data_IF_237865384150
#
_entry.id   IF_237865384150
#
_cell.length_a   1.000
_cell.length_b   1.000
_cell.length_c   1.000
_cell.angle_alpha   90.00
_cell.angle_beta   90.00
_cell.angle_gamma   90.00
#
_symmetry.space_group_name_H-M   'P 1'
#
loop_
_entity.id
_entity.type
_entity.pdbx_description
1 polymer ?
#
# COMPACT_ATOMS: atom_id res chain seq x y z
N UNK A 1 -90.15 8.01 35.66
CA UNK A 1 -89.09 7.10 35.32
C UNK A 1 -88.11 7.47 34.22
N UNK A 2 -87.32 7.02 34.44
CA UNK A 2 -85.92 7.07 33.51
C UNK A 2 -86.44 7.34 32.06
N UNK A 3 -85.42 8.18 31.12
CA UNK A 3 -84.75 7.82 30.06
C UNK A 3 -83.25 8.92 29.68
N UNK A 4 -82.01 8.46 30.16
CA UNK A 4 -81.02 9.06 30.10
C UNK A 4 -80.67 8.66 28.59
N UNK A 5 -80.06 10.15 27.73
CA UNK A 5 -79.11 9.76 26.44
C UNK A 5 -77.94 10.41 26.83
N UNK A 6 -77.03 8.85 26.31
CA UNK A 6 -75.89 9.28 26.58
C UNK A 6 -75.39 10.66 25.43
N UNK A 7 -74.70 11.25 25.87
CA UNK A 7 -73.88 12.22 24.87
C UNK A 7 -72.33 11.46 24.85
N UNK A 8 -71.93 10.50 23.78
CA UNK A 8 -70.61 10.15 24.06
C UNK A 8 -69.44 11.43 23.50
N UNK A 9 -68.86 12.34 24.52
CA UNK A 9 -67.60 13.19 24.25
C UNK A 9 -66.54 11.91 23.64
N UNK A 10 -66.24 12.26 22.91
CA UNK A 10 -64.98 11.71 22.24
C UNK A 10 -63.94 12.75 22.25
N UNK A 11 -63.17 12.37 23.35
CA UNK A 11 -61.36 13.22 23.96
C UNK A 11 -60.45 12.93 22.50
N UNK A 12 -60.37 13.63 21.98
CA UNK A 12 -59.13 12.94 20.96
C UNK A 12 -57.78 13.61 22.14
N UNK A 13 -57.00 12.65 22.29
CA UNK A 13 -55.65 12.84 22.23
C UNK A 13 -54.72 13.70 21.78
N UNK A 14 -54.08 14.29 22.05
CA UNK A 14 -53.02 14.93 21.04
C UNK A 14 -51.84 13.94 20.55
N UNK A 15 -51.50 13.58 19.62
CA UNK A 15 -50.36 12.49 19.38
C UNK A 15 -49.17 13.37 19.64
N UNK A 16 -48.73 12.95 20.87
CA UNK A 16 -47.18 13.71 20.56
C UNK A 16 -46.71 12.63 20.12
N UNK A 17 -46.22 13.17 18.72
CA UNK A 17 -44.69 12.64 18.12
C UNK A 17 -43.70 12.95 18.93
N UNK A 18 -43.07 11.69 19.19
CA UNK A 18 -41.34 11.73 19.63
C UNK A 18 -40.96 11.19 18.73
N UNK A 19 -40.04 13.08 18.20
CA UNK A 19 -39.25 12.90 17.20
C UNK A 19 -37.82 12.62 18.19
N UNK A 20 -37.80 11.05 18.18
CA UNK A 20 -36.45 10.52 19.00
C UNK A 20 -35.45 11.73 17.97
N UNK A 21 -34.52 12.35 18.21
CA UNK A 21 -32.95 13.09 17.49
C UNK A 21 -32.13 11.71 18.19
N UNK A 22 -32.24 10.66 17.51
CA UNK A 22 -30.96 9.92 17.74
C UNK A 22 -30.26 10.29 17.22
N UNK A 23 -29.26 11.84 17.61
CA UNK A 23 -27.69 11.74 16.66
C UNK A 23 -26.90 10.56 17.05
N UNK A 24 -26.85 9.89 16.39
CA UNK A 24 -26.16 9.06 16.37
C UNK A 24 -24.42 9.42 15.82
N UNK A 25 -24.00 9.65 16.95
CA UNK A 25 -22.85 10.29 16.77
C UNK A 25 -21.99 8.69 16.12
N UNK A 26 -21.48 9.26 14.55
CA UNK A 26 -20.89 8.46 14.68
C UNK A 26 -19.50 9.01 14.66
N UNK A 27 -18.85 8.74 15.29
CA UNK A 27 -17.44 8.72 16.00
C UNK A 27 -16.97 7.37 15.76
N UNK A 28 -16.32 7.33 14.18
CA UNK A 28 -15.66 6.68 13.59
C UNK A 28 -14.45 7.21 14.18
N UNK A 29 -14.09 6.40 15.78
CA UNK A 29 -12.48 6.97 16.11
C UNK A 29 -11.24 6.72 14.85
N UNK A 30 -11.54 7.46 13.58
CA UNK A 30 -10.32 7.47 13.14
C UNK A 30 -9.03 7.78 14.22
N UNK A 31 -8.02 6.37 14.35
CA UNK A 31 -6.86 6.71 15.09
C UNK A 31 -6.22 8.05 14.54
N UNK A 32 -6.31 9.13 15.41
CA UNK A 32 -5.41 10.01 14.97
C UNK A 32 -4.15 9.61 14.33
N UNK A 33 -4.24 9.92 13.43
CA UNK A 33 -2.66 9.07 12.63
C UNK A 33 -1.43 9.99 13.20
N UNK A 34 -0.94 9.28 14.12
CA UNK A 34 0.13 9.30 14.68
C UNK A 34 1.73 9.95 13.53
N UNK A 35 2.21 10.39 13.51
CA UNK A 35 3.27 10.46 12.84
C UNK A 35 4.04 8.99 12.92
N UNK A 36 4.40 8.02 12.02
CA UNK A 36 6.06 7.49 11.75
C UNK A 36 6.82 7.96 12.61
N UNK A 37 7.41 6.81 13.69
CA UNK A 37 8.49 7.35 14.55
C UNK A 37 9.88 6.20 13.17
N UNK A 38 9.25 5.14 13.14
CA UNK A 38 9.92 4.12 12.40
C UNK A 38 9.27 3.42 11.24
N UNK A 39 10.13 2.93 10.26
CA UNK A 39 9.28 2.45 9.06
C UNK A 39 8.64 1.16 9.36
N UNK A 40 8.62 0.76 10.60
CA UNK A 40 7.30 -0.49 10.94
C UNK A 40 5.85 -0.02 11.39
N UNK A 41 6.27 1.11 11.88
CA UNK A 41 4.91 1.95 12.02
C UNK A 41 4.10 2.26 11.19
N UNK A 42 4.85 1.97 9.37
CA UNK A 42 3.92 3.20 8.75
C UNK A 42 3.14 2.37 8.17
N UNK A 43 1.27 2.68 8.64
CA UNK A 43 0.80 2.01 7.97
C UNK A 43 -0.47 2.88 7.17
N UNK A 44 0.00 3.03 5.63
CA UNK A 44 -0.57 3.87 5.10
C UNK A 44 0.04 5.59 4.54
N UNK A 45 0.14 5.94 3.49
CA UNK A 45 0.05 7.60 3.27
C UNK A 45 -0.33 8.40 4.63
N UNK A 46 -1.10 8.47 5.35
CA UNK A 46 -1.64 9.60 6.50
C UNK A 46 -0.70 9.03 7.70
N UNK A 47 -0.14 8.12 7.29
CA UNK A 47 0.94 7.92 8.83
C UNK A 47 2.53 8.34 8.20
N UNK A 48 2.77 9.07 7.19
CA UNK A 48 4.11 9.95 6.63
C UNK A 48 4.13 11.27 6.75
N UNK A 49 3.31 11.37 8.12
CA UNK A 49 3.37 13.21 7.94
C UNK A 49 4.78 13.30 8.77
N UNK A 50 4.99 14.34 9.13
CA UNK A 50 6.66 14.97 10.21
C UNK A 50 5.65 15.42 11.26
N UNK A 51 6.28 15.61 12.46
CA UNK A 51 5.98 16.19 13.51
C UNK A 51 5.69 17.85 13.55
N UNK A 52 5.97 18.25 12.14
CA UNK A 52 6.85 19.90 12.35
C UNK A 52 7.95 20.45 13.42
N UNK A 53 8.15 21.42 13.20
CA UNK A 53 9.18 22.08 13.88
C UNK A 53 8.74 23.05 15.07
N UNK A 54 9.84 23.48 16.05
CA UNK A 54 8.96 24.14 17.07
C UNK A 54 9.34 25.78 16.05
N UNK A 55 8.28 27.03 16.57
CA UNK A 55 8.39 28.26 16.52
C UNK A 55 9.77 28.46 16.53
N UNK A 56 10.39 29.37 15.59
CA UNK A 56 11.87 30.02 16.00
C UNK A 56 13.37 29.45 15.58
N UNK A 57 12.90 28.04 15.42
CA UNK A 57 13.81 26.76 14.31
C UNK A 57 14.01 26.57 13.24
N UNK A 58 14.97 26.57 12.53
CA UNK A 58 15.13 25.65 11.09
C UNK A 58 14.50 24.53 11.16
N UNK A 59 13.79 23.86 10.47
CA UNK A 59 13.40 22.50 10.35
C UNK A 59 14.24 21.55 9.83
N UNK A 60 14.15 20.39 10.56
CA UNK A 60 15.08 19.36 10.02
C UNK A 60 14.54 18.52 8.64
N UNK A 61 14.76 17.89 7.65
CA UNK A 61 13.91 17.34 7.06
C UNK A 61 13.27 16.12 7.31
N UNK A 62 13.46 15.94 9.01
CA UNK A 62 12.60 14.55 9.13
C UNK A 62 11.34 15.34 10.08
N UNK A 63 11.46 16.45 10.10
CA UNK A 63 9.87 17.73 10.47
C UNK A 63 8.93 17.84 9.62
N UNK A 64 9.32 17.78 8.21
CA UNK A 64 9.29 18.32 7.27
C UNK A 64 8.86 17.94 6.28
N UNK A 65 9.26 16.87 6.25
CA UNK A 65 9.43 15.60 5.11
C UNK A 65 7.73 15.09 5.10
N UNK A 66 7.54 14.48 3.84
CA UNK A 66 6.28 14.00 3.91
C UNK A 66 5.95 12.69 2.89
N UNK A 67 5.16 12.37 2.57
CA UNK A 67 4.95 11.09 2.23
C UNK A 67 6.13 10.07 1.82
N UNK A 68 6.59 10.29 0.34
CA UNK A 68 7.33 9.30 -0.15
C UNK A 68 8.99 9.38 0.58
N UNK A 69 9.13 10.92 0.33
CA UNK A 69 10.22 11.64 0.99
C UNK A 69 10.39 11.10 2.46
N UNK A 70 9.18 11.12 3.29
CA UNK A 70 9.66 10.60 4.52
C UNK A 70 10.17 9.44 4.77
N UNK A 71 9.11 8.32 3.52
CA UNK A 71 9.36 7.29 3.51
C UNK A 71 10.88 6.61 3.36
N UNK A 72 11.72 7.06 2.24
CA UNK A 72 12.62 7.19 2.08
C UNK A 72 13.51 7.32 2.89
N UNK A 73 13.05 8.28 3.79
CA UNK A 73 14.44 9.18 4.98
C UNK A 73 14.26 8.18 5.89
N UNK A 74 13.28 7.50 6.55
CA UNK A 74 13.03 6.74 7.65
C UNK A 74 13.82 5.31 7.34
N UNK A 75 13.75 4.91 6.09
CA UNK A 75 14.55 3.61 5.61
C UNK A 75 15.83 3.80 5.94
N UNK A 76 16.10 4.65 4.98
CA UNK A 76 17.82 5.47 4.89
C UNK A 76 18.43 5.27 6.45
N UNK A 77 18.05 5.92 7.42
CA UNK A 77 18.41 5.97 8.87
C UNK A 77 18.02 4.61 9.58
N UNK A 78 17.24 3.58 9.69
CA UNK A 78 17.32 2.59 9.91
C UNK A 78 18.33 1.79 8.79
N UNK A 79 19.09 2.10 7.27
CA UNK A 79 19.26 1.64 7.20
C UNK A 79 19.20 0.45 5.76
N UNK A 80 17.78 0.77 5.94
CA UNK A 80 16.77 -0.33 4.59
C UNK A 80 17.08 0.50 3.23
N UNK A 81 17.19 -0.09 2.27
CA UNK A 81 16.80 1.04 0.76
C UNK A 81 15.64 0.36 0.29
N UNK A 82 14.54 1.52 0.45
CA UNK A 82 13.35 0.77 0.37
C UNK A 82 13.00 0.81 -1.51
N UNK A 83 14.08 1.76 -2.20
CA UNK A 83 14.05 1.54 -3.17
C UNK A 83 14.99 0.48 -3.86
N UNK A 84 14.95 -0.42 -4.54
CA UNK A 84 16.08 -1.00 -5.31
C UNK A 84 16.64 -0.82 -5.84
N UNK A 85 17.87 -0.25 -6.18
CA UNK A 85 18.72 0.00 -7.12
C UNK A 85 20.16 -1.05 -7.97
N UNK A 86 19.79 -2.28 -7.18
CA UNK A 86 20.90 -3.16 -7.35
C UNK A 86 20.57 -3.90 -8.65
N UNK A 87 21.69 -3.98 -9.58
CA UNK A 87 21.58 -4.96 -10.90
C UNK A 87 20.45 -5.87 -10.75
N UNK A 88 20.47 -6.67 -11.32
CA UNK A 88 20.40 -8.13 -11.92
C UNK A 88 21.52 -9.25 -11.01
N UNK A 89 21.80 -10.51 -10.84
CA UNK A 89 22.70 -11.00 -10.26
C UNK A 89 23.08 -11.77 -11.71
N UNK A 90 24.38 -11.69 -11.99
CA UNK A 90 25.03 -12.10 -12.73
C UNK A 90 26.26 -12.83 -12.87
N UNK A 91 26.26 -13.51 -11.73
CA UNK A 91 27.10 -14.66 -11.22
C UNK A 91 27.42 -16.00 -11.97
N UNK A 92 25.81 -16.60 -12.31
CA UNK A 92 25.55 -17.55 -13.05
C UNK A 92 24.74 -17.99 -13.87
N UNK A 93 24.49 -18.42 -15.10
CA UNK A 93 23.48 -18.32 -15.90
C UNK A 93 22.16 -18.81 -15.72
N UNK A 94 22.41 -19.62 -14.66
CA UNK A 94 20.52 -19.56 -14.69
C UNK A 94 20.36 -20.84 -15.38
N UNK A 95 19.97 -22.11 -14.89
CA UNK A 95 19.32 -23.41 -15.67
C UNK A 95 17.40 -23.44 -15.77
N UNK A 96 16.90 -24.95 -16.34
CA UNK A 96 15.58 -24.25 -16.03
C UNK A 96 15.37 -25.34 -14.48
N UNK A 97 16.27 -26.05 -14.12
CA UNK A 97 16.12 -26.56 -12.77
C UNK A 97 16.54 -25.55 -11.77
N UNK A 98 17.47 -24.71 -12.03
CA UNK A 98 18.16 -23.48 -11.16
C UNK A 98 17.84 -22.48 -12.11
N UNK A 99 16.59 -21.60 -11.89
CA UNK A 99 16.76 -20.17 -12.87
C UNK A 99 17.05 -19.57 -11.21
N UNK A 100 17.51 -17.75 -12.37
CA UNK A 100 17.70 -16.53 -11.75
C UNK A 100 16.45 -15.92 -11.39
N UNK A 101 15.50 -15.99 -9.76
CA UNK A 101 14.50 -15.67 -9.51
C UNK A 101 14.83 -14.46 -9.21
N UNK A 102 13.84 -13.44 -9.44
CA UNK A 102 13.33 -12.09 -9.88
C UNK A 102 12.28 -11.85 -8.77
N UNK A 103 12.25 -10.92 -8.05
CA UNK A 103 11.40 -10.35 -6.73
C UNK A 103 10.62 -9.51 -7.52
N UNK A 104 8.97 -9.22 -7.91
CA UNK A 104 8.72 -8.41 -8.38
C UNK A 104 7.33 -8.20 -7.68
N UNK A 105 7.04 -6.68 -7.27
CA UNK A 105 5.29 -6.73 -6.75
C UNK A 105 4.62 -6.75 -7.98
N UNK A 106 4.83 -7.07 -9.26
CA UNK A 106 3.43 -6.79 -10.17
C UNK A 106 3.89 -8.66 -10.31
N UNK A 107 2.77 -8.85 -11.49
CA UNK A 107 2.12 -10.12 -12.70
C UNK A 107 3.98 -9.92 -13.63
N UNK A 108 4.59 -9.03 -13.41
CA UNK A 108 5.73 -9.22 -14.23
C UNK A 108 6.86 -8.44 -14.29
N UNK A 109 7.84 -8.83 -14.97
CA UNK A 109 9.08 -7.43 -14.44
C UNK A 109 9.64 -7.69 -15.68
N UNK A 110 10.65 -6.41 -16.47
CA UNK A 110 11.30 -7.12 -17.41
C UNK A 110 12.82 -6.91 -16.81
N UNK A 111 13.52 -7.76 -17.38
CA UNK A 111 15.00 -7.98 -16.98
C UNK A 111 16.26 -7.71 -18.25
N UNK A 112 16.86 -7.58 -17.86
CA UNK A 112 18.52 -6.36 -19.60
C UNK A 112 18.94 -8.21 -19.00
N UNK A 113 19.20 -8.75 -19.79
CA UNK A 113 20.28 -10.12 -19.71
C UNK A 113 21.23 -9.54 -20.30
N UNK A 114 22.88 -9.49 -20.14
CA UNK A 114 23.91 -9.45 -20.70
C UNK A 114 24.87 -10.17 -20.33
N UNK A 115 24.71 -11.67 -20.05
CA UNK A 115 25.53 -13.00 -19.88
C UNK A 115 25.90 -12.77 -18.89
N UNK A 116 26.67 -14.02 -18.38
CA UNK A 116 27.30 -14.25 -17.34
C UNK A 116 28.67 -15.07 -17.62
N UNK A 117 30.22 -14.27 -17.08
CA UNK A 117 29.78 -12.41 -16.80
C UNK A 117 29.27 -11.72 -17.44
N UNK A 118 29.03 -10.75 -16.29
CA UNK A 118 28.03 -9.33 -17.41
C UNK A 118 28.94 -9.04 -18.28
N UNK A 119 28.32 -8.49 -19.35
CA UNK A 119 28.66 -7.70 -20.56
C UNK A 119 29.28 -8.93 -21.51
N UNK A 120 28.48 -10.32 -21.15
CA UNK A 120 29.56 -11.07 -22.36
C UNK A 120 28.81 -11.33 -23.76
N UNK A 121 27.41 -10.66 -23.57
CA UNK A 121 26.77 -10.48 -24.38
C UNK A 121 25.79 -9.34 -24.98
N UNK A 122 25.16 -8.85 -25.65
CA UNK A 122 24.17 -7.42 -26.12
C UNK A 122 23.56 -7.87 -25.23
N UNK A 123 22.55 -6.95 -24.85
CA UNK A 123 21.48 -6.32 -23.75
C UNK A 123 20.10 -6.96 -24.36
N UNK A 124 20.10 -8.09 -23.89
CA UNK A 124 18.58 -8.66 -24.47
C UNK A 124 17.61 -8.67 -23.21
N UNK A 125 16.42 -7.36 -23.68
CA UNK A 125 15.17 -7.72 -22.89
C UNK A 125 14.83 -8.85 -22.73
N UNK A 126 14.21 -8.90 -21.55
CA UNK A 126 13.10 -10.09 -21.16
C UNK A 126 11.67 -9.89 -20.34
N UNK A 127 11.05 -10.23 -20.52
CA UNK A 127 9.85 -10.41 -19.66
C UNK A 127 9.05 -11.04 -18.81
N UNK A 128 10.29 -12.13 -17.89
CA UNK A 128 9.50 -13.19 -17.22
C UNK A 128 8.01 -12.55 -16.61
N UNK A 129 6.97 -13.82 -16.27
CA UNK A 129 5.72 -13.56 -15.93
C UNK A 129 5.53 -14.58 -14.35
N UNK A 130 4.88 -14.20 -13.66
CA UNK A 130 4.26 -15.48 -12.31
C UNK A 130 3.70 -16.57 -13.23
N UNK A 131 3.40 -16.64 -14.34
CA UNK A 131 2.91 -18.33 -15.19
C UNK A 131 4.69 -18.72 -16.14
N UNK A 132 4.51 -18.08 -16.79
CA UNK A 132 5.82 -18.20 -17.55
C UNK A 132 7.37 -17.56 -16.97
N UNK A 133 8.51 -18.71 -17.40
CA UNK A 133 10.02 -18.39 -17.35
C UNK A 133 10.20 -17.64 -18.45
N UNK A 134 11.20 -16.40 -18.55
CA UNK A 134 12.06 -16.28 -19.89
C UNK A 134 12.97 -16.61 -20.03
N UNK A 135 13.64 -16.72 -20.96
CA UNK A 135 14.95 -17.58 -21.34
C UNK A 135 15.40 -16.40 -22.35
N UNK A 136 16.59 -16.01 -22.02
CA UNK A 136 17.35 -15.21 -22.74
C UNK A 136 17.92 -16.17 -24.11
N UNK A 137 17.59 -15.61 -25.18
CA UNK A 137 17.92 -16.62 -26.39
C UNK A 137 19.96 -16.78 -26.42
N UNK A 138 20.92 -15.46 -26.39
CA UNK A 138 21.92 -15.76 -26.62
C UNK A 138 22.54 -16.91 -25.66
N UNK A 139 22.66 -16.33 -24.61
CA UNK A 139 23.26 -17.21 -23.37
C UNK A 139 22.53 -18.30 -22.53
N UNK A 140 21.35 -18.68 -23.07
CA UNK A 140 20.65 -19.18 -22.28
C UNK A 140 19.86 -19.36 -21.13
N UNK A 141 20.26 -18.38 -20.32
CA UNK A 141 19.75 -17.79 -19.21
C UNK A 141 18.30 -18.25 -18.86
N UNK A 142 17.60 -18.41 -17.76
CA UNK A 142 16.50 -18.79 -17.78
C UNK A 142 16.60 -17.49 -16.16
N UNK A 143 14.96 -16.81 -16.06
CA UNK A 143 14.42 -15.99 -15.73
C UNK A 143 13.04 -16.57 -15.02
N UNK A 144 12.81 -16.45 -13.42
CA UNK A 144 11.66 -17.14 -12.93
C UNK A 144 11.24 -16.27 -11.98
N UNK A 145 10.13 -15.33 -12.16
CA UNK A 145 9.44 -14.45 -11.16
C UNK A 145 9.11 -14.81 -9.93
N UNK A 146 9.20 -14.42 -9.19
CA UNK A 146 8.43 -14.36 -7.68
C UNK A 146 7.53 -13.35 -7.08
N UNK A 147 6.39 -13.30 -7.02
CA UNK A 147 5.60 -12.49 -7.10
C UNK A 147 5.66 -12.04 -5.54
N UNK A 148 5.90 -11.38 -4.70
CA UNK A 148 6.10 -10.44 -3.67
C UNK A 148 5.11 -9.91 -3.22
N UNK A 149 3.93 -8.74 -4.29
CA UNK A 149 3.19 -8.26 -4.09
C UNK A 149 2.30 -8.76 -3.27
N UNK A 150 0.84 -8.25 -2.88
CA UNK A 150 0.05 -8.53 -2.30
C UNK A 150 -1.32 -8.45 -3.78
N UNK A 151 -2.32 -9.17 -3.95
CA UNK A 151 -3.29 -8.56 -4.45
C UNK A 151 -3.84 -7.68 -4.46
N UNK A 152 -3.85 -6.41 -5.31
CA UNK A 152 -4.74 -5.43 -4.81
C UNK A 152 -6.16 -5.26 -5.30
N UNK A 153 -6.77 -5.83 -4.44
CA UNK A 153 -8.56 -5.77 -4.64
C UNK A 153 -9.28 -4.83 -5.79
N UNK A 154 -8.65 -3.63 -5.70
CA UNK A 154 -9.30 -2.57 -6.62
C UNK A 154 -8.36 -2.93 -8.07
N UNK A 155 -7.69 -3.38 -8.29
CA UNK A 155 -7.30 -3.51 -9.78
C UNK A 155 -6.49 -2.60 -10.33
N UNK A 156 -6.10 -1.51 -9.36
CA UNK A 156 -5.20 -0.25 -10.23
C UNK A 156 -4.01 -0.72 -10.26
N UNK A 157 -3.47 -1.62 -11.54
CA UNK A 157 -2.40 -1.36 -11.96
C UNK A 157 -1.72 -0.45 -12.30
N UNK A 158 -0.43 0.42 -11.38
CA UNK A 158 -0.05 1.76 -12.05
C UNK A 158 1.31 0.90 -12.93
#
# INVERSE_FOLDING_TARGET
MLALRQSSMRFMRPASRMLSTSRIILQSNKPVSGTAHNLAEVNGPDSLIGQGAKEGTIPTDLDQATGLERLELLGKLEGVDVFDTKPLDSSRTGTMQDPIIVDSYDDYRYVGCTGSPAGSHTLMWLKPTVKQVARCWECGSVYKLNPVGVPDPDGHHH
#
